data_IF_640543356045
#
_entry.id   IF_640543356045
#
_cell.length_a   1.000
_cell.length_b   1.000
_cell.length_c   1.000
_cell.angle_alpha   90.00
_cell.angle_beta   90.00
_cell.angle_gamma   90.00
#
_symmetry.space_group_name_H-M   'P 1'
#
loop_
_entity.id
_entity.type
_entity.pdbx_description
1 polymer ?
#
# COMPACT_ATOMS: atom_id res chain seq x y z
N UNK A 1 -7.89 -57.31 41.26
CA UNK A 1 -8.22 -57.72 42.92
C UNK A 1 -9.54 -57.05 43.09
N UNK A 2 -10.97 -57.47 42.96
CA UNK A 2 -10.92 -58.71 43.89
C UNK A 2 -12.42 -59.22 42.77
N UNK A 3 -12.45 -60.70 42.16
CA UNK A 3 -13.33 -61.47 41.72
C UNK A 3 -12.94 -62.96 42.16
N UNK A 4 -13.76 -62.81 43.28
CA UNK A 4 -13.75 -64.35 43.59
C UNK A 4 -13.90 -64.22 45.47
N UNK A 5 -15.72 -63.82 45.78
CA UNK A 5 -16.10 -64.33 46.93
C UNK A 5 -17.74 -64.18 47.13
N UNK A 6 -18.09 -64.62 45.66
CA UNK A 6 -20.01 -65.23 46.14
C UNK A 6 -20.31 -67.08 45.25
N UNK A 7 -19.51 -67.82 46.01
CA UNK A 7 -19.65 -68.89 45.71
C UNK A 7 -18.93 -70.14 47.42
N UNK A 8 -20.31 -69.71 47.84
CA UNK A 8 -20.02 -70.59 48.87
C UNK A 8 -21.29 -70.00 49.48
N UNK A 9 -22.77 -70.62 49.55
CA UNK A 9 -23.35 -71.02 50.00
C UNK A 9 -24.96 -71.51 49.36
N UNK A 10 -25.15 -72.36 49.18
CA UNK A 10 -26.66 -73.02 48.47
C UNK A 10 -26.28 -74.30 48.22
N UNK A 11 -26.12 -75.49 49.22
CA UNK A 11 -26.41 -76.59 48.63
C UNK A 11 -27.50 -77.36 49.52
N UNK A 12 -28.58 -77.83 49.43
CA UNK A 12 -29.37 -78.87 49.98
C UNK A 12 -31.05 -77.81 49.65
N UNK A 13 -31.97 -77.64 49.36
CA UNK A 13 -33.39 -77.89 49.79
C UNK A 13 -34.08 -77.49 48.61
N UNK A 14 -35.14 -78.08 48.19
CA UNK A 14 -36.31 -78.79 46.97
C UNK A 14 -36.83 -77.11 47.04
N UNK A 15 -37.07 -76.84 46.07
CA UNK A 15 -38.01 -75.90 45.00
C UNK A 15 -38.13 -74.29 45.14
N UNK A 16 -38.62 -73.85 44.11
CA UNK A 16 -39.57 -73.96 43.11
C UNK A 16 -38.49 -73.18 41.99
N UNK A 17 -38.21 -74.12 41.19
CA UNK A 17 -37.88 -73.85 39.33
C UNK A 17 -38.04 -73.01 38.62
N UNK A 18 -39.28 -71.69 39.57
CA UNK A 18 -40.10 -71.24 38.36
C UNK A 18 -39.66 -69.28 38.40
N UNK A 19 -39.03 -69.09 39.96
CA UNK A 19 -39.23 -67.75 40.31
C UNK A 19 -37.53 -67.27 39.65
N UNK A 20 -36.47 -68.21 39.02
CA UNK A 20 -35.35 -67.78 38.74
C UNK A 20 -35.30 -67.99 37.43
N UNK A 21 -36.26 -68.35 36.47
CA UNK A 21 -36.57 -67.97 35.19
C UNK A 21 -37.33 -67.27 34.76
N UNK A 22 -38.06 -66.66 35.55
CA UNK A 22 -38.91 -65.06 35.41
C UNK A 22 -37.89 -63.71 35.71
N UNK A 23 -36.92 -64.05 36.67
CA UNK A 23 -36.13 -63.05 36.88
C UNK A 23 -35.13 -62.91 35.76
N UNK A 24 -34.37 -64.11 35.56
CA UNK A 24 -33.57 -64.40 34.62
C UNK A 24 -34.34 -64.00 32.97
N UNK A 25 -35.56 -63.72 32.89
CA UNK A 25 -36.60 -63.40 31.88
C UNK A 25 -36.62 -61.67 31.98
N UNK A 26 -36.39 -61.11 33.36
CA UNK A 26 -36.98 -59.81 33.40
C UNK A 26 -35.47 -59.47 33.31
N UNK A 27 -34.80 -59.96 33.64
CA UNK A 27 -33.45 -58.89 33.45
C UNK A 27 -32.81 -59.56 32.23
N UNK A 28 -32.89 -60.09 31.36
CA UNK A 28 -32.71 -60.71 29.86
C UNK A 28 -33.70 -59.49 28.87
N UNK A 29 -35.00 -59.11 29.34
CA UNK A 29 -36.17 -58.71 28.57
C UNK A 29 -35.28 -57.06 28.97
N UNK A 30 -34.47 -56.48 29.70
CA UNK A 30 -34.23 -54.98 30.42
C UNK A 30 -33.12 -54.67 29.18
N UNK A 31 -31.90 -55.51 28.91
CA UNK A 31 -31.20 -55.31 27.76
C UNK A 31 -31.32 -55.32 26.65
N UNK A 32 -32.80 -55.37 26.07
CA UNK A 32 -33.21 -55.33 24.84
C UNK A 32 -34.00 -54.37 24.51
N UNK A 33 -34.43 -53.08 25.49
CA UNK A 33 -35.03 -52.01 25.52
C UNK A 33 -34.50 -51.01 24.32
N UNK A 34 -35.11 -51.22 22.85
CA UNK A 34 -34.22 -50.09 21.87
C UNK A 34 -34.39 -48.52 22.62
N UNK A 35 -33.42 -47.41 22.70
CA UNK A 35 -33.78 -46.64 22.97
C UNK A 35 -34.43 -45.84 22.63
N UNK A 36 -35.17 -44.56 23.75
CA UNK A 36 -36.33 -43.85 22.36
C UNK A 36 -35.69 -43.08 21.86
N UNK A 37 -34.15 -42.78 21.89
CA UNK A 37 -33.65 -41.91 20.61
C UNK A 37 -33.54 -42.53 19.61
N UNK A 38 -33.18 -43.59 19.16
CA UNK A 38 -33.31 -45.06 18.62
C UNK A 38 -34.64 -45.10 17.96
N UNK A 39 -35.18 -45.45 18.45
CA UNK A 39 -36.64 -45.00 18.04
C UNK A 39 -37.50 -44.35 17.11
N UNK A 40 -36.83 -43.07 17.82
CA UNK A 40 -37.06 -41.71 16.90
C UNK A 40 -36.51 -41.47 15.78
N UNK A 41 -34.97 -41.69 15.71
CA UNK A 41 -34.48 -41.88 14.43
C UNK A 41 -34.51 -42.67 13.14
N UNK A 42 -35.00 -44.04 13.92
CA UNK A 42 -36.06 -45.00 12.94
C UNK A 42 -36.97 -44.23 12.36
N UNK A 43 -38.21 -43.60 12.90
CA UNK A 43 -39.27 -42.81 12.56
C UNK A 43 -38.91 -41.79 11.71
N UNK A 44 -37.73 -41.35 12.01
CA UNK A 44 -37.21 -39.56 11.20
C UNK A 44 -36.70 -40.49 9.93
N UNK A 45 -35.74 -41.42 9.93
CA UNK A 45 -35.28 -42.00 8.77
C UNK A 45 -36.49 -42.44 7.72
N UNK A 46 -37.56 -43.38 8.13
CA UNK A 46 -38.47 -43.54 7.40
C UNK A 46 -39.48 -42.26 6.47
N UNK A 47 -39.46 -41.45 7.08
CA UNK A 47 -39.88 -40.25 6.47
C UNK A 47 -38.86 -39.85 5.73
N UNK A 48 -37.66 -39.61 6.00
CA UNK A 48 -36.53 -38.95 5.29
C UNK A 48 -36.57 -39.51 4.09
N UNK A 49 -36.12 -41.08 4.04
CA UNK A 49 -36.10 -41.79 2.86
C UNK A 49 -37.78 -41.80 1.61
N UNK A 50 -38.57 -41.40 2.02
CA UNK A 50 -39.84 -40.87 1.27
C UNK A 50 -39.72 -39.76 0.31
N UNK A 51 -38.12 -38.18 0.38
CA UNK A 51 -37.50 -37.89 -0.35
C UNK A 51 -36.48 -38.31 -1.22
N UNK A 52 -36.90 -38.12 -2.46
CA UNK A 52 -37.04 -39.07 -3.57
C UNK A 52 -35.99 -37.91 -4.62
N UNK A 53 -35.54 -38.54 -5.65
CA UNK A 53 -34.98 -37.27 -6.24
C UNK A 53 -36.58 -37.11 -8.17
N UNK A 54 -36.52 -35.74 -8.10
CA UNK A 54 -38.00 -35.45 -8.81
C UNK A 54 -39.14 -35.40 -8.34
N UNK A 55 -38.71 -35.69 -6.72
CA UNK A 55 -40.48 -35.17 -5.79
C UNK A 55 -40.72 -33.28 -5.74
N UNK A 56 -42.20 -33.16 -5.93
CA UNK A 56 -42.15 -31.86 -6.03
C UNK A 56 -41.38 -31.27 -4.70
N UNK A 57 -40.75 -29.83 -4.56
CA UNK A 57 -40.41 -29.70 -3.65
C UNK A 57 -40.58 -29.44 -2.21
N UNK A 58 -42.14 -28.54 -2.63
CA UNK A 58 -43.42 -28.78 -1.63
C UNK A 58 -43.70 -29.82 -0.74
N UNK A 59 -43.77 -30.29 -1.64
CA UNK A 59 -44.24 -32.05 -0.88
C UNK A 59 -42.62 -32.32 -0.17
N UNK A 60 -41.42 -32.68 -0.55
CA UNK A 60 -40.29 -33.03 -0.54
C UNK A 60 -39.86 -32.02 0.95
N UNK A 61 -40.30 -30.69 1.10
CA UNK A 61 -40.64 -29.79 1.87
C UNK A 61 -41.47 -30.43 3.50
N UNK A 62 -42.35 -30.79 3.15
CA UNK A 62 -42.89 -31.06 4.31
C UNK A 62 -42.85 -32.42 5.10
N UNK A 63 -42.34 -33.34 4.25
CA UNK A 63 -42.12 -34.62 4.81
C UNK A 63 -40.42 -34.48 5.47
N UNK A 64 -39.78 -33.68 4.78
CA UNK A 64 -38.18 -33.29 5.86
C UNK A 64 -38.63 -32.93 6.77
N UNK A 65 -39.38 -31.70 7.18
CA UNK A 65 -40.13 -31.01 8.20
C UNK A 65 -40.56 -32.20 9.30
N UNK A 66 -41.58 -33.25 9.06
CA UNK A 66 -42.18 -34.36 9.47
C UNK A 66 -40.22 -35.07 9.86
N UNK A 67 -39.53 -35.45 9.17
CA UNK A 67 -37.89 -36.24 9.24
C UNK A 67 -37.55 -35.57 10.57
N UNK A 68 -37.42 -33.85 10.38
CA UNK A 68 -37.07 -32.92 11.17
C UNK A 68 -37.29 -33.21 12.88
N UNK A 69 -38.37 -33.34 12.75
CA UNK A 69 -39.70 -32.93 14.55
C UNK A 69 -39.31 -34.39 15.20
N UNK A 70 -39.20 -35.43 13.92
CA UNK A 70 -38.69 -36.61 14.67
C UNK A 70 -37.52 -36.99 14.82
N UNK A 71 -36.17 -36.16 14.32
CA UNK A 71 -34.59 -36.61 14.88
C UNK A 71 -34.46 -34.97 15.58
N UNK A 72 -35.30 -33.98 15.90
CA UNK A 72 -35.30 -33.33 17.15
C UNK A 72 -35.75 -33.94 18.82
N UNK A 73 -37.01 -34.91 17.97
CA UNK A 73 -37.01 -35.80 19.37
C UNK A 73 -36.11 -36.80 19.79
N UNK A 74 -35.08 -37.56 18.46
CA UNK A 74 -34.05 -38.37 18.72
C UNK A 74 -32.73 -37.44 19.64
N UNK A 75 -32.52 -36.16 19.37
CA UNK A 75 -31.83 -35.38 20.40
C UNK A 75 -32.10 -35.26 21.53
N UNK A 76 -33.22 -35.07 21.73
CA UNK A 76 -33.66 -34.59 23.32
C UNK A 76 -33.47 -35.87 24.05
N UNK A 77 -33.94 -36.99 23.52
CA UNK A 77 -34.17 -38.57 24.36
C UNK A 77 -32.75 -39.00 24.21
N UNK A 78 -31.50 -38.49 23.38
CA UNK A 78 -30.13 -39.22 23.85
C UNK A 78 -29.52 -39.40 24.65
N UNK A 79 -29.13 -40.64 25.52
CA UNK A 79 -29.04 -40.50 26.81
C UNK A 79 -27.27 -40.82 26.83
N UNK A 80 -26.52 -41.29 25.26
CA UNK A 80 -25.25 -40.81 25.54
C UNK A 80 -24.35 -39.84 23.77
N UNK A 81 -23.45 -39.91 23.98
CA UNK A 81 -22.45 -39.03 22.86
C UNK A 81 -22.74 -40.05 21.93
N UNK A 82 -23.04 -41.24 21.50
CA UNK A 82 -23.02 -41.67 19.98
C UNK A 82 -24.37 -41.59 20.16
N UNK A 83 -25.22 -41.54 20.76
CA UNK A 83 -26.39 -40.99 20.24
C UNK A 83 -26.92 -39.40 19.90
N UNK A 84 -26.21 -39.23 20.75
CA UNK A 84 -26.59 -37.09 20.39
C UNK A 84 -25.82 -36.90 18.84
N UNK A 85 -24.70 -37.49 18.42
CA UNK A 85 -23.79 -37.34 17.36
C UNK A 85 -24.60 -37.98 16.74
N UNK A 86 -25.09 -38.81 16.55
CA UNK A 86 -26.43 -39.92 15.21
C UNK A 86 -27.79 -38.81 15.09
N UNK A 87 -28.12 -38.57 16.31
CA UNK A 87 -29.50 -37.83 15.85
C UNK A 87 -29.12 -36.70 15.36
N UNK A 88 -27.74 -35.20 15.74
CA UNK A 88 -27.40 -34.27 15.56
C UNK A 88 -26.94 -34.62 13.98
N UNK A 89 -26.04 -35.77 13.77
CA UNK A 89 -26.08 -35.79 12.00
C UNK A 89 -27.16 -35.68 10.61
N UNK A 90 -28.23 -36.57 11.59
CA UNK A 90 -29.75 -36.87 10.87
C UNK A 90 -30.13 -35.20 10.53
N UNK A 91 -30.23 -34.33 11.89
CA UNK A 91 -30.86 -33.13 11.87
C UNK A 91 -30.29 -32.18 10.47
N UNK A 92 -28.51 -32.52 10.46
CA UNK A 92 -28.15 -31.79 9.56
C UNK A 92 -28.09 -31.90 8.40
N UNK A 93 -28.39 -32.86 7.86
CA UNK A 93 -28.92 -33.98 6.94
C UNK A 93 -30.27 -33.83 6.21
N UNK A 94 -31.42 -33.37 6.97
CA UNK A 94 -32.79 -32.56 6.72
C UNK A 94 -32.39 -30.83 6.56
N UNK A 95 -31.70 -30.46 7.09
CA UNK A 95 -31.28 -29.22 7.49
C UNK A 95 -30.82 -28.48 5.92
N UNK A 96 -29.26 -29.71 5.52
CA UNK A 96 -29.28 -29.27 3.98
C UNK A 96 -29.89 -29.88 2.90
N UNK A 97 -30.91 -30.80 3.05
CA UNK A 97 -32.05 -31.03 1.70
C UNK A 97 -33.61 -29.83 1.66
N UNK A 98 -33.04 -29.42 3.41
CA UNK A 98 -34.61 -28.42 3.36
C UNK A 98 -33.69 -27.04 2.48
N UNK A 99 -33.09 -26.30 2.91
CA UNK A 99 -31.76 -25.62 1.86
C UNK A 99 -32.18 -25.76 0.29
N UNK A 100 -31.70 -27.04 -0.18
CA UNK A 100 -32.16 -27.21 -1.54
C UNK A 100 -33.09 -27.13 -2.38
N UNK A 101 -34.25 -27.91 -1.33
CA UNK A 101 -35.25 -27.81 -1.93
C UNK A 101 -35.99 -26.57 -1.87
N UNK A 102 -35.80 -25.50 -1.02
CA UNK A 102 -35.99 -23.97 -1.07
C UNK A 102 -35.38 -23.47 -1.92
N UNK A 103 -34.28 -23.44 -2.52
CA UNK A 103 -33.57 -22.89 -3.80
C UNK A 103 -34.37 -23.65 -5.03
N UNK A 104 -34.95 -24.85 -5.46
CA UNK A 104 -35.41 -25.10 -6.15
C UNK A 104 -37.03 -23.99 -5.99
N UNK A 105 -38.01 -23.94 -4.91
CA UNK A 105 -39.35 -23.10 -4.78
C UNK A 105 -39.16 -21.78 -5.17
N UNK A 106 -37.90 -20.94 -4.99
CA UNK A 106 -37.33 -19.69 -4.70
C UNK A 106 -37.96 -19.02 -3.14
N UNK A 107 -37.48 -20.10 -2.70
CA UNK A 107 -37.62 -19.21 -1.29
C UNK A 107 -36.91 -18.48 -0.66
N UNK A 108 -37.55 -17.82 0.05
CA UNK A 108 -37.12 -16.75 0.75
C UNK A 108 -35.53 -16.45 1.26
N UNK A 109 -34.51 -15.98 0.50
CA UNK A 109 -33.23 -16.61 1.04
C UNK A 109 -32.52 -16.67 2.09
N UNK A 110 -32.84 -15.60 3.01
CA UNK A 110 -32.45 -15.34 4.67
C UNK A 110 -33.29 -17.23 5.11
N UNK A 111 -34.28 -17.97 4.62
CA UNK A 111 -34.40 -19.21 4.96
C UNK A 111 -34.01 -20.12 4.86
N UNK A 112 -33.45 -20.15 3.37
CA UNK A 112 -32.02 -20.90 2.96
C UNK A 112 -30.41 -20.82 3.39
N UNK A 113 -30.63 -19.76 3.41
CA UNK A 113 -29.38 -19.73 4.37
C UNK A 113 -29.33 -20.09 5.88
N UNK A 114 -30.30 -19.71 6.67
CA UNK A 114 -30.52 -20.51 7.94
C UNK A 114 -30.76 -21.92 7.70
N UNK A 115 -31.25 -22.72 6.98
CA UNK A 115 -30.92 -23.78 6.75
C UNK A 115 -29.73 -24.78 6.41
N UNK A 116 -28.98 -23.68 5.43
CA UNK A 116 -27.27 -24.01 5.37
C UNK A 116 -26.82 -23.89 6.90
N UNK A 117 -26.85 -22.83 7.28
CA UNK A 117 -25.90 -22.53 8.73
C UNK A 117 -26.43 -23.92 9.83
N UNK A 118 -27.69 -24.10 9.72
CA UNK A 118 -28.37 -25.30 10.84
C UNK A 118 -27.99 -26.50 10.53
N UNK A 119 -27.68 -26.38 9.60
CA UNK A 119 -26.93 -27.54 8.87
C UNK A 119 -25.65 -27.87 9.30
N UNK A 120 -24.49 -26.87 9.25
CA UNK A 120 -23.34 -26.91 9.91
C UNK A 120 -23.18 -26.87 11.16
N UNK A 121 -23.64 -26.10 11.74
CA UNK A 121 -24.03 -26.12 13.45
C UNK A 121 -24.61 -27.76 13.58
N UNK A 122 -25.21 -28.35 13.29
CA UNK A 122 -25.83 -29.95 13.65
C UNK A 122 -24.56 -30.78 13.40
N UNK A 123 -23.90 -30.28 12.26
CA UNK A 123 -22.63 -31.31 11.67
C UNK A 123 -21.57 -31.04 12.86
N UNK A 124 -21.04 -29.95 12.85
CA UNK A 124 -20.24 -29.59 14.52
C UNK A 124 -20.47 -30.47 15.65
N UNK A 125 -21.81 -30.07 16.20
CA UNK A 125 -22.29 -31.08 17.09
C UNK A 125 -22.15 -32.38 16.60
N UNK A 126 -22.33 -32.82 15.83
CA UNK A 126 -22.16 -34.20 15.91
C UNK A 126 -21.06 -34.91 15.54
N UNK A 127 -19.90 -34.04 15.09
CA UNK A 127 -18.78 -34.22 14.96
C UNK A 127 -18.18 -34.17 16.26
N UNK A 128 -18.16 -33.48 17.13
CA UNK A 128 -17.83 -32.78 18.98
C UNK A 128 -18.28 -33.93 19.91
N UNK A 129 -19.63 -34.98 19.85
CA UNK A 129 -20.40 -35.52 20.19
C UNK A 129 -19.96 -37.20 19.77
N UNK A 130 -19.15 -37.41 18.90
CA UNK A 130 -19.38 -38.15 17.87
C UNK A 130 -17.75 -39.03 18.03
N UNK A 131 -16.78 -38.84 19.39
CA UNK A 131 -15.85 -39.30 19.69
C UNK A 131 -15.90 -41.16 19.94
N UNK A 132 -17.12 -41.15 20.16
CA UNK A 132 -17.17 -42.90 20.36
C UNK A 132 -17.89 -43.45 18.92
N UNK A 133 -17.92 -42.96 18.14
CA UNK A 133 -18.49 -43.18 16.08
C UNK A 133 -16.96 -44.13 15.60
N UNK A 134 -17.43 -44.94 14.93
CA UNK A 134 -15.69 -45.25 14.00
C UNK A 134 -15.15 -44.33 13.23
N UNK A 135 -14.18 -44.62 12.42
CA UNK A 135 -13.61 -43.46 11.73
C UNK A 135 -14.22 -43.39 10.48
N UNK A 136 -14.72 -44.45 9.76
CA UNK A 136 -16.00 -44.62 8.23
C UNK A 136 -17.13 -43.83 8.51
N UNK A 137 -17.10 -43.48 9.63
CA UNK A 137 -18.63 -42.93 10.16
C UNK A 137 -18.30 -41.54 10.54
N UNK A 138 -17.07 -41.16 10.87
CA UNK A 138 -16.52 -39.79 11.18
C UNK A 138 -16.03 -39.42 9.76
N UNK A 139 -15.86 -40.31 8.92
CA UNK A 139 -15.37 -39.78 7.30
C UNK A 139 -16.39 -39.55 6.60
N UNK A 140 -17.46 -39.76 6.79
CA UNK A 140 -18.49 -39.87 5.98
C UNK A 140 -19.45 -38.27 6.57
N UNK A 141 -19.20 -37.96 7.85
CA UNK A 141 -19.49 -36.87 8.29
C UNK A 141 -18.83 -36.03 7.57
N UNK A 142 -17.47 -35.71 7.92
CA UNK A 142 -16.72 -34.56 7.25
C UNK A 142 -17.21 -34.58 5.64
N UNK A 143 -17.27 -35.78 5.03
CA UNK A 143 -17.97 -35.59 3.63
C UNK A 143 -19.22 -34.82 3.10
N UNK A 144 -20.05 -35.64 3.92
CA UNK A 144 -21.31 -34.80 4.15
C UNK A 144 -21.53 -33.37 4.03
N UNK A 145 -20.87 -33.39 5.36
CA UNK A 145 -20.52 -31.59 6.04
C UNK A 145 -19.72 -30.81 4.63
N UNK A 146 -18.74 -31.35 3.90
CA UNK A 146 -17.76 -30.38 3.10
C UNK A 146 -19.10 -30.29 1.47
N UNK A 147 -19.88 -31.52 1.09
CA UNK A 147 -21.22 -31.21 0.34
C UNK A 147 -22.04 -30.11 0.92
N UNK A 148 -22.06 -30.07 2.04
CA UNK A 148 -23.54 -28.79 2.36
C UNK A 148 -22.36 -27.44 2.47
N UNK A 149 -21.33 -27.58 2.04
CA UNK A 149 -20.32 -26.73 2.29
C UNK A 149 -20.35 -25.57 0.72
N UNK A 150 -20.04 -27.09 -0.24
CA UNK A 150 -19.88 -26.86 -1.52
C UNK A 150 -21.07 -26.22 -1.83
N UNK A 151 -22.53 -27.06 -1.68
CA UNK A 151 -23.61 -26.08 -1.95
C UNK A 151 -24.53 -24.31 -1.70
N UNK A 152 -23.57 -24.35 -0.43
CA UNK A 152 -23.79 -23.00 0.26
C UNK A 152 -23.09 -22.20 -0.53
N UNK A 153 -21.34 -22.71 -0.69
CA UNK A 153 -20.52 -21.46 -1.58
C UNK A 153 -20.98 -21.39 -2.95
N UNK A 154 -21.35 -22.45 -3.73
CA UNK A 154 -21.87 -22.03 -5.14
C UNK A 154 -22.85 -21.15 -4.89
N UNK A 155 -24.21 -21.20 -3.99
CA UNK A 155 -24.99 -20.21 -4.06
C UNK A 155 -24.87 -18.63 -4.07
N UNK A 156 -23.41 -18.88 -2.58
CA UNK A 156 -22.98 -17.34 -2.84
C UNK A 156 -22.07 -16.37 -3.59
N UNK A 157 -21.52 -17.10 -4.39
CA UNK A 157 -20.26 -16.89 -5.52
C UNK A 157 -20.61 -16.02 -6.19
N UNK A 158 -22.17 -15.49 -6.36
CA UNK A 158 -22.39 -14.81 -7.63
C UNK A 158 -23.09 -13.37 -6.70
N UNK A 159 -22.61 -13.47 -5.04
CA UNK A 159 -22.93 -12.39 -4.50
C UNK A 159 -22.47 -11.16 -4.42
N UNK A 160 -22.52 -9.98 -4.10
CA UNK A 160 -22.09 -9.01 -4.15
C UNK A 160 -21.04 -9.04 -2.52
N UNK A 161 -19.67 -8.66 -2.25
CA UNK A 161 -18.67 -9.09 -1.75
C UNK A 161 -19.62 -8.87 -0.49
N UNK A 162 -19.87 -7.80 -0.15
CA UNK A 162 -20.12 -7.61 1.36
C UNK A 162 -21.81 -8.50 1.64
N UNK A 163 -22.37 -9.05 0.99
CA UNK A 163 -23.20 -10.17 1.50
C UNK A 163 -22.61 -11.33 1.53
N UNK A 164 -21.52 -12.02 0.77
CA UNK A 164 -20.88 -13.24 0.58
C UNK A 164 -20.13 -13.13 1.66
N UNK A 165 -19.47 -12.05 2.12
CA UNK A 165 -18.19 -12.50 3.10
C UNK A 165 -19.28 -12.21 4.98
N UNK A 166 -20.39 -11.79 5.14
CA UNK A 166 -21.05 -11.52 5.78
C UNK A 166 -21.66 -12.83 6.69
N UNK A 167 -22.48 -13.66 5.40
CA UNK A 167 -22.52 -15.22 5.37
C UNK A 167 -21.68 -15.82 5.73
N UNK A 168 -20.44 -16.25 4.93
CA UNK A 168 -18.97 -16.89 5.21
C UNK A 168 -18.54 -16.90 6.62
N UNK A 169 -18.39 -15.89 6.88
CA UNK A 169 -17.75 -15.33 8.90
C UNK A 169 -18.84 -16.24 8.91
N UNK A 170 -20.23 -16.21 9.24
CA UNK A 170 -21.15 -16.89 10.09
C UNK A 170 -21.14 -18.55 9.52
N UNK A 171 -20.58 -18.99 8.67
CA UNK A 171 -20.23 -20.41 8.75
C UNK A 171 -19.45 -21.23 8.13
N UNK A 172 -18.23 -20.32 7.79
CA UNK A 172 -16.97 -21.21 8.09
C UNK A 172 -16.59 -21.68 9.58
N UNK A 173 -17.08 -21.17 10.41
CA UNK A 173 -16.37 -21.29 12.30
C UNK A 173 -17.06 -22.59 12.09
N UNK A 174 -17.99 -22.94 11.46
CA UNK A 174 -19.02 -24.30 11.73
C UNK A 174 -18.37 -25.43 11.18
N UNK A 175 -17.33 -25.39 10.06
CA UNK A 175 -16.42 -26.09 9.25
C UNK A 175 -16.26 -27.60 9.98
N UNK A 176 -15.99 -28.42 9.69
CA UNK A 176 -15.37 -29.68 10.35
C UNK A 176 -13.60 -29.81 10.25
N UNK A 177 -13.15 -29.42 9.22
CA UNK A 177 -12.04 -29.97 8.34
C UNK A 177 -11.20 -28.57 8.57
N UNK A 178 -10.44 -28.69 9.34
CA UNK A 178 -9.40 -26.93 9.71
C UNK A 178 -8.61 -26.78 8.22
N UNK A 179 -8.17 -27.94 7.29
CA UNK A 179 -7.41 -26.70 5.93
C UNK A 179 -8.43 -26.62 5.87
N UNK A 180 -9.50 -26.93 5.33
CA UNK A 180 -10.98 -25.83 4.23
C UNK A 180 -11.47 -25.10 5.04
N UNK A 181 -11.50 -24.86 6.10
CA UNK A 181 -11.88 -23.70 6.94
C UNK A 181 -10.47 -22.52 7.36
N UNK A 182 -9.05 -22.67 6.89
CA UNK A 182 -8.04 -21.87 6.79
C UNK A 182 -8.21 -21.51 5.12
N UNK A 183 -8.62 -22.16 4.67
CA UNK A 183 -8.90 -21.43 3.28
C UNK A 183 -9.85 -21.01 2.82
N UNK A 184 -10.91 -21.24 3.34
CA UNK A 184 -12.07 -20.05 3.48
C UNK A 184 -11.88 -18.61 4.12
N UNK A 185 -11.04 -18.51 5.49
CA UNK A 185 -11.02 -17.88 6.18
C UNK A 185 -9.57 -16.86 4.88
N UNK A 186 -8.87 -17.60 4.50
CA UNK A 186 -7.85 -16.98 3.47
C UNK A 186 -8.58 -15.96 2.36
N UNK A 187 -9.65 -16.83 1.48
CA UNK A 187 -10.72 -16.39 1.08
C UNK A 187 -11.28 -14.72 1.44
N UNK A 188 -11.86 -14.93 2.74
CA UNK A 188 -12.21 -13.98 3.16
C UNK A 188 -11.73 -12.51 3.06
N UNK A 189 -10.21 -12.88 3.67
CA UNK A 189 -9.23 -11.66 3.62
C UNK A 189 -8.59 -11.08 2.50
N UNK A 190 -8.76 -12.18 0.95
CA UNK A 190 -8.45 -11.69 0.16
C UNK A 190 -9.92 -11.01 -0.56
N UNK A 191 -10.74 -11.30 -0.24
CA UNK A 191 -12.28 -10.49 -0.63
C UNK A 191 -11.75 -8.76 -0.27
N UNK A 192 -11.96 -8.80 1.48
CA UNK A 192 -11.45 -7.55 2.06
C UNK A 192 -10.24 -6.89 1.57
N UNK A 193 -9.08 -7.76 1.57
CA UNK A 193 -8.47 -6.82 0.44
C UNK A 193 -8.68 -6.20 -0.59
N UNK A 194 -9.24 -6.73 -1.63
CA UNK A 194 -9.17 -6.71 -3.01
C UNK A 194 -10.53 -5.50 -2.97
N UNK A 195 -11.68 -5.40 -1.87
CA UNK A 195 -12.17 -4.37 -1.27
C UNK A 195 -11.95 -3.27 -0.48
N UNK A 196 -10.85 -3.01 -0.32
CA UNK A 196 -9.94 -1.66 0.35
C UNK A 196 -9.60 -1.51 -0.73
N UNK A 197 -8.95 -2.15 -1.64
CA UNK A 197 -8.13 -1.55 -2.52
C UNK A 197 -9.44 -0.72 -3.99
N UNK A 198 -9.96 -1.57 -3.98
CA UNK A 198 -11.49 -0.41 -4.58
C UNK A 198 -11.69 0.68 -3.89
N UNK A 199 -11.98 0.22 -2.16
CA UNK A 199 -11.90 2.31 -1.86
C UNK A 199 -10.97 2.67 -1.98
N UNK A 200 -9.69 2.56 -2.13
CA UNK A 200 -8.56 3.41 -2.43
C UNK A 200 -8.75 4.03 -3.59
N UNK A 201 -8.71 3.36 -4.97
CA UNK A 201 -9.41 3.72 -6.18
C UNK A 201 -10.48 5.27 -6.29
N UNK A 202 -11.17 4.61 -5.51
CA UNK A 202 -12.43 5.83 -5.44
C UNK A 202 -11.79 7.14 -4.22
N UNK A 203 -10.70 7.42 -3.91
CA UNK A 203 -9.90 7.79 -2.67
C UNK A 203 -11.19 7.82 -1.48
N UNK A 204 -11.45 6.93 -1.22
CA UNK A 204 -11.78 6.48 0.02
C UNK A 204 -11.50 6.00 1.10
N UNK A 205 -10.22 7.02 1.67
CA UNK A 205 -9.28 6.51 2.75
C UNK A 205 -9.38 5.54 3.88
N UNK A 206 -10.82 6.20 4.69
CA UNK A 206 -11.01 5.68 6.01
C UNK A 206 -12.01 4.44 5.34
N UNK A 207 -12.81 3.68 4.63
CA UNK A 207 -12.82 2.93 3.57
C UNK A 207 -11.99 1.98 3.64
N UNK A 208 -11.00 2.36 3.03
CA UNK A 208 -9.85 1.70 3.04
C UNK A 208 -9.36 0.74 4.08
N UNK A 209 -8.95 1.83 4.76
CA UNK A 209 -8.56 1.55 6.35
C UNK A 209 -9.36 0.47 7.63
N UNK A 210 -10.92 1.13 7.05
CA UNK A 210 -11.63 -0.22 7.94
C UNK A 210 -11.52 -1.60 7.38
N UNK A 211 -11.69 -2.01 5.84
CA UNK A 211 -11.71 -2.75 5.57
C UNK A 211 -10.37 -3.68 5.51
N UNK A 212 -8.79 -2.84 5.47
CA UNK A 212 -8.06 -3.35 6.17
C UNK A 212 -7.67 -3.91 7.39
N UNK A 213 -8.50 -3.38 8.08
CA UNK A 213 -8.52 -3.84 9.23
C UNK A 213 -9.72 -4.99 9.61
N UNK A 214 -10.28 -4.84 8.64
CA UNK A 214 -11.36 -6.48 9.21
C UNK A 214 -10.25 -7.36 7.97
N UNK A 215 -9.20 -7.50 7.63
CA UNK A 215 -8.48 -8.58 7.10
C UNK A 215 -7.66 -8.74 8.33
N UNK A 216 -7.51 -8.35 9.59
CA UNK A 216 -6.36 -9.24 10.52
C UNK A 216 -7.14 -10.59 11.02
N UNK A 217 -8.08 -10.23 11.54
CA UNK A 217 -8.88 -11.42 11.91
C UNK A 217 -8.74 -12.86 10.97
N UNK A 218 -9.07 -12.84 9.91
CA UNK A 218 -8.85 -14.05 9.16
C UNK A 218 -8.18 -14.44 8.44
N UNK A 219 -6.97 -13.37 8.28
CA UNK A 219 -5.59 -13.63 7.88
C UNK A 219 -5.40 -14.48 9.66
N UNK A 220 -5.43 -13.83 10.39
CA UNK A 220 -4.46 -14.75 11.95
C UNK A 220 -5.26 -16.31 12.03
N UNK A 221 -6.52 -16.47 11.50
CA UNK A 221 -7.62 -17.95 11.80
C UNK A 221 -6.80 -18.58 10.42
N UNK A 222 -6.86 -18.35 9.49
CA UNK A 222 -6.03 -18.92 8.50
C UNK A 222 -4.79 -19.34 8.89
N UNK A 223 -3.43 -18.63 9.54
CA UNK A 223 -2.61 -19.02 10.23
C UNK A 223 -2.69 -20.06 10.97
N UNK A 224 -3.43 -19.56 12.02
CA UNK A 224 -3.47 -20.75 13.61
C UNK A 224 -4.25 -21.66 12.87
N UNK A 225 -4.95 -22.08 11.79
CA UNK A 225 -5.53 -23.46 11.39
C UNK A 225 -4.75 -24.03 10.50
N UNK A 226 -4.18 -23.37 9.58
CA UNK A 226 -2.81 -23.70 8.51
C UNK A 226 -1.65 -24.13 8.96
N UNK A 227 -1.87 -24.43 10.19
CA UNK A 227 -0.15 -24.37 10.36
C UNK A 227 0.57 -25.90 10.01
N UNK A 228 -0.39 -26.63 9.69
CA UNK A 228 0.28 -28.13 8.90
C UNK A 228 0.20 -27.99 7.45
N UNK A 229 0.21 -26.97 6.59
CA UNK A 229 -0.24 -26.64 4.93
C UNK A 229 0.36 -25.59 4.73
N UNK A 230 1.88 -25.65 4.76
CA UNK A 230 3.13 -24.85 4.26
C UNK A 230 2.52 -23.42 3.29
N UNK A 231 1.56 -24.43 2.16
CA UNK A 231 1.12 -23.14 1.02
C UNK A 231 0.15 -22.09 1.81
N UNK A 232 -0.47 -22.40 3.02
CA UNK A 232 -1.56 -21.93 3.44
C UNK A 232 -0.69 -20.81 4.35
N UNK A 233 0.03 -21.35 5.03
CA UNK A 233 0.89 -20.31 5.52
C UNK A 233 1.78 -18.97 4.84
N UNK A 234 1.95 -19.29 3.69
CA UNK A 234 2.92 -18.84 3.04
C UNK A 234 2.04 -18.00 2.35
N UNK A 235 0.47 -18.20 1.54
CA UNK A 235 -0.21 -17.18 1.14
C UNK A 235 -0.91 -16.47 2.10
N UNK A 236 -0.78 -16.64 3.46
CA UNK A 236 -1.47 -15.49 4.42
C UNK A 236 -0.32 -14.57 5.13
N UNK A 237 1.16 -15.26 5.16
CA UNK A 237 1.71 -14.07 5.25
C UNK A 237 2.17 -13.34 4.11
N UNK A 238 2.05 -13.53 2.83
CA UNK A 238 2.39 -12.49 1.87
C UNK A 238 0.84 -11.27 2.02
N UNK A 239 -0.50 -12.03 1.86
CA UNK A 239 -1.32 -10.96 2.08
C UNK A 239 -1.25 -9.97 3.72
N UNK A 240 -0.60 -10.75 4.48
CA UNK A 240 -0.25 -9.72 5.55
C UNK A 240 0.91 -8.57 5.24
N UNK A 241 1.69 -9.01 4.43
CA UNK A 241 2.91 -7.79 4.14
C UNK A 241 2.14 -6.89 3.09
N UNK A 242 1.05 -7.65 2.17
CA UNK A 242 0.40 -6.67 1.35
C UNK A 242 -0.63 -5.38 2.03
N UNK A 243 -1.04 -6.29 3.34
CA UNK A 243 -2.29 -5.28 3.83
C UNK A 243 -1.41 -4.31 4.91
N UNK A 244 -0.36 -4.39 5.49
CA UNK A 244 0.97 -3.65 5.71
C UNK A 244 1.29 -2.93 4.95
N UNK A 245 1.44 -2.67 3.61
CA UNK A 245 1.74 -1.84 2.87
C UNK A 245 0.90 -0.98 2.24
N UNK A 246 -0.20 -1.42 2.53
CA UNK A 246 -1.97 -0.81 1.65
C UNK A 246 -2.17 0.02 2.74
N UNK A 247 -2.00 -0.53 4.27
CA UNK A 247 -2.21 0.01 5.42
C UNK A 247 -1.33 1.84 5.43
N UNK A 248 0.13 1.68 5.26
CA UNK A 248 0.96 2.71 5.50
C UNK A 248 0.19 3.63 4.31
N UNK A 249 0.28 3.45 2.77
CA UNK A 249 -0.14 4.48 1.76
C UNK A 249 -1.29 4.81 1.94
N UNK A 250 -2.72 4.20 2.32
CA UNK A 250 -3.82 4.61 3.39
C UNK A 250 -4.03 5.55 4.47
N UNK A 251 -3.09 5.72 5.34
CA UNK A 251 -2.63 6.31 6.38
C UNK A 251 -1.84 7.71 5.85
N UNK A 252 -0.97 7.38 5.20
CA UNK A 252 -0.06 8.43 4.12
C UNK A 252 -1.29 9.99 3.82
N UNK A 253 -2.69 8.76 2.62
CA UNK A 253 -3.13 10.15 2.50
C UNK A 253 -3.74 10.67 3.04
N UNK A 254 -3.96 10.17 4.63
CA UNK A 254 -5.15 10.27 5.75
C UNK A 254 -3.75 11.49 6.66
N UNK A 255 -2.76 11.29 6.61
CA UNK A 255 -1.71 12.03 6.96
C UNK A 255 -1.44 13.52 6.57
N UNK A 256 -1.48 13.25 5.34
CA UNK A 256 -1.65 14.28 4.24
C UNK A 256 -3.17 15.27 4.14
N UNK A 257 -4.16 14.72 3.76
CA UNK A 257 -5.30 15.18 4.14
C UNK A 257 -5.81 16.32 5.57
N UNK A 258 -4.98 15.47 6.38
CA UNK A 258 -5.20 16.00 7.61
C UNK A 258 -3.96 17.38 7.75
N UNK A 259 -3.08 17.27 7.12
CA UNK A 259 -2.04 18.54 6.86
C UNK A 259 -2.45 19.49 5.96
N UNK A 260 -3.36 18.88 4.96
CA UNK A 260 -3.85 20.39 3.86
C UNK A 260 -5.07 21.20 4.26
N UNK A 261 -5.99 20.18 5.68
CA UNK A 261 -6.77 20.80 6.27
C UNK A 261 -6.64 21.57 7.51
N UNK A 262 -5.72 20.99 8.20
CA UNK A 262 -5.06 21.89 8.98
C UNK A 262 -4.33 23.42 8.88
N UNK A 263 -3.75 23.07 7.00
CA UNK A 263 -2.88 24.56 6.81
C UNK A 263 -3.92 25.40 6.16
N UNK A 264 -5.12 25.17 5.73
CA UNK A 264 -6.05 25.55 5.32
C UNK A 264 -6.73 26.57 6.64
N UNK A 265 -6.81 25.91 7.39
CA UNK A 265 -7.22 26.50 8.67
C UNK A 265 -6.56 27.43 9.55
N UNK A 266 -5.25 27.10 9.51
CA UNK A 266 -4.19 28.28 9.55
C UNK A 266 -3.95 29.20 8.97
N UNK A 267 -4.70 29.24 7.89
CA UNK A 267 -3.99 29.70 6.81
C UNK A 267 -5.02 31.08 6.47
N UNK A 268 -6.31 30.82 7.07
CA UNK A 268 -7.72 31.52 6.71
C UNK A 268 -8.56 31.87 8.01
N UNK A 269 -8.56 31.19 9.10
CA UNK A 269 -9.18 31.04 9.87
C UNK A 269 -8.90 32.04 11.30
N UNK A 270 -7.00 32.12 11.64
CA UNK A 270 -6.97 32.52 12.30
C UNK A 270 -6.35 34.08 11.92
N UNK A 271 -6.56 35.11 12.76
CA UNK A 271 -5.72 36.53 12.70
C UNK A 271 -4.59 36.85 12.72
N UNK A 272 -3.79 35.61 13.44
CA UNK A 272 -2.57 35.72 13.75
C UNK A 272 -2.30 34.10 13.31
N UNK A 273 -0.80 34.07 12.85
CA UNK A 273 -0.02 32.48 12.14
C UNK A 273 0.37 32.04 13.77
N UNK A 274 -0.38 31.16 14.27
CA UNK A 274 0.12 29.94 14.99
C UNK A 274 1.13 29.17 14.28
N UNK A 275 2.04 29.32 14.46
CA UNK A 275 3.63 28.87 14.58
C UNK A 275 3.36 27.29 14.95
N UNK A 276 2.56 27.06 15.96
CA UNK A 276 2.79 25.78 16.59
C UNK A 276 1.89 24.82 15.59
N UNK A 277 1.12 25.16 15.23
CA UNK A 277 -0.07 24.53 14.37
C UNK A 277 0.87 24.27 12.81
N UNK A 278 1.61 25.10 12.26
CA UNK A 278 2.67 25.31 11.34
C UNK A 278 3.25 24.15 11.63
N UNK A 279 3.94 23.91 12.58
CA UNK A 279 4.30 22.95 12.92
C UNK A 279 3.98 21.65 13.18
N UNK A 280 2.98 21.48 13.13
CA UNK A 280 1.98 20.10 13.49
C UNK A 280 1.59 19.82 11.77
N UNK A 281 1.43 20.63 11.17
CA UNK A 281 1.39 20.75 9.51
C UNK A 281 2.40 19.81 8.86
N UNK A 282 3.41 20.83 9.06
CA UNK A 282 4.80 19.82 8.64
C UNK A 282 5.04 18.41 9.20
N UNK A 283 4.76 18.18 10.39
CA UNK A 283 4.91 16.75 11.07
C UNK A 283 3.43 15.74 10.52
N UNK A 284 2.57 16.17 10.17
CA UNK A 284 1.69 15.36 9.33
C UNK A 284 2.23 15.55 7.99
N UNK A 285 2.82 15.93 7.25
CA UNK A 285 3.39 15.76 6.08
C UNK A 285 4.79 14.99 6.03
N UNK A 286 5.38 15.12 7.08
CA UNK A 286 6.63 14.38 7.10
C UNK A 286 6.24 12.86 7.47
N UNK A 287 5.42 12.46 7.99
CA UNK A 287 4.58 11.14 8.73
C UNK A 287 4.26 10.42 7.23
N UNK A 288 3.35 11.47 6.52
CA UNK A 288 3.36 11.31 4.98
C UNK A 288 3.96 10.54 4.00
N UNK A 289 5.46 11.09 4.11
CA UNK A 289 6.40 11.17 3.56
C UNK A 289 7.18 9.24 4.19
N UNK A 290 6.87 9.47 5.43
CA UNK A 290 7.82 8.18 5.94
C UNK A 290 6.79 7.10 6.13
N UNK A 291 5.45 6.60 5.76
CA UNK A 291 4.63 5.89 5.78
C UNK A 291 4.55 5.40 4.21
N UNK A 292 5.13 6.53 2.95
CA UNK A 292 5.20 5.69 1.81
C UNK A 292 6.58 5.67 1.42
N UNK A 293 7.65 5.96 1.89
CA UNK A 293 8.68 5.66 1.62
C UNK A 293 9.31 4.22 1.17
N UNK A 294 9.64 3.69 -0.25
CA UNK A 294 9.53 2.93 -0.75
C UNK A 294 8.17 2.04 -1.09
N UNK A 295 7.19 2.76 -0.85
CA UNK A 295 6.11 1.40 -1.00
C UNK A 295 5.32 2.49 -1.93
N UNK A 296 5.41 3.67 -2.36
CA UNK A 296 4.55 4.67 -3.21
C UNK A 296 5.38 5.80 -3.66
N UNK A 297 6.07 6.10 -4.40
CA UNK A 297 7.20 6.97 -5.27
C UNK A 297 6.17 8.34 -5.26
N UNK A 298 5.06 8.17 -5.47
CA UNK A 298 4.49 9.68 -6.32
C UNK A 298 3.56 10.25 -5.12
N UNK A 299 3.10 9.31 -3.72
CA UNK A 299 2.74 10.42 -2.71
C UNK A 299 4.34 10.62 -1.81
N UNK A 300 5.08 9.80 -1.94
CA UNK A 300 6.40 9.94 -1.22
C UNK A 300 6.30 11.60 -1.69
N UNK A 301 6.18 11.49 -3.19
CA UNK A 301 6.50 12.72 -3.66
C UNK A 301 5.84 14.40 -3.52
N UNK A 302 4.59 13.94 -3.46
CA UNK A 302 3.61 14.58 -2.84
C UNK A 302 3.33 14.78 -1.90
N UNK A 303 4.45 14.29 -0.48
CA UNK A 303 4.13 14.97 0.86
C UNK A 303 5.63 15.57 0.12
N UNK A 304 6.40 15.36 0.05
CA UNK A 304 8.03 16.15 0.09
C UNK A 304 7.69 17.49 -1.25
N UNK A 305 6.51 17.85 -1.65
CA UNK A 305 6.03 18.80 -2.55
C UNK A 305 5.25 19.66 -1.48
N UNK A 306 4.16 19.06 -0.97
CA UNK A 306 4.00 19.91 0.22
C UNK A 306 4.59 20.28 1.60
N UNK A 307 5.52 19.68 2.17
CA UNK A 307 6.27 19.95 2.48
C UNK A 307 7.01 21.20 2.20
N UNK A 308 7.98 21.58 1.05
CA UNK A 308 8.51 22.62 0.39
C UNK A 308 7.51 23.39 0.47
N UNK A 309 6.42 23.47 -0.15
CA UNK A 309 5.05 24.38 -0.42
C UNK A 309 4.77 25.22 1.46
N UNK A 310 4.96 24.66 2.27
CA UNK A 310 5.11 25.08 3.52
C UNK A 310 5.85 26.08 4.11
N UNK A 311 7.35 25.05 3.88
CA UNK A 311 8.59 26.04 4.27
C UNK A 311 8.75 26.99 2.88
N UNK A 312 8.38 27.18 1.72
CA UNK A 312 8.50 28.52 1.09
C UNK A 312 7.54 29.40 0.65
N UNK A 313 6.40 29.04 1.32
CA UNK A 313 5.36 30.03 1.19
C UNK A 313 5.13 30.29 2.96
N UNK A 314 5.01 29.76 3.45
CA UNK A 314 4.67 30.26 5.12
C UNK A 314 5.84 30.37 5.69
N UNK A 315 6.62 29.30 6.11
CA UNK A 315 8.07 29.87 7.24
C UNK A 315 8.89 30.45 6.56
N UNK A 316 8.66 30.86 4.76
CA UNK A 316 10.66 31.61 3.99
C UNK A 316 11.34 31.33 4.01
N UNK A 317 11.61 30.08 4.73
CA UNK A 317 12.78 29.19 4.11
C UNK A 317 13.02 28.65 3.43
N UNK A 318 14.08 28.94 2.85
CA UNK A 318 14.32 28.81 0.99
C UNK A 318 15.28 27.29 1.11
N UNK A 319 16.31 27.53 2.17
CA UNK A 319 16.73 26.21 1.90
C UNK A 319 16.28 24.82 2.06
N UNK A 320 15.30 25.14 3.14
CA UNK A 320 14.65 23.75 3.08
C UNK A 320 13.40 23.67 2.26
N UNK A 321 12.62 24.50 2.29
CA UNK A 321 12.59 24.40 0.94
C UNK A 321 12.95 23.98 -0.54
N UNK A 322 13.71 24.26 -1.06
CA UNK A 322 14.71 24.07 -1.80
C UNK A 322 15.03 22.35 -1.78
N UNK A 323 15.07 21.70 -0.83
CA UNK A 323 16.00 20.66 -0.28
C UNK A 323 14.61 19.33 -0.57
N UNK A 324 13.33 19.98 0.05
CA UNK A 324 12.23 19.28 0.22
C UNK A 324 11.23 19.09 -1.28
N UNK A 325 11.53 20.30 -2.30
CA UNK A 325 11.05 20.18 -3.35
C UNK A 325 12.14 19.69 -4.73
N UNK A 326 13.48 19.62 -4.34
CA UNK A 326 14.15 19.20 -5.36
C UNK A 326 14.25 17.52 -4.87
N UNK A 327 14.08 17.09 -3.70
CA UNK A 327 13.59 15.65 -3.46
C UNK A 327 12.20 14.87 -4.46
N UNK A 328 11.45 15.88 -4.29
CA UNK A 328 9.92 15.63 -5.04
C UNK A 328 9.95 15.38 -6.56
N UNK A 329 11.14 16.35 -7.25
CA UNK A 329 11.18 16.49 -8.69
C UNK A 329 12.33 15.20 -8.93
N UNK A 330 13.33 14.91 -7.66
CA UNK A 330 14.01 13.85 -7.76
C UNK A 330 13.56 11.51 -8.12
N UNK A 331 12.24 12.16 -7.43
CA UNK A 331 11.38 11.12 -7.25
C UNK A 331 10.25 11.03 -8.39
N UNK A 332 9.77 12.14 -8.84
CA UNK A 332 9.17 12.33 -9.80
C UNK A 332 9.78 11.77 -11.00
N UNK A 333 11.17 11.95 -11.30
CA UNK A 333 12.09 11.80 -12.32
C UNK A 333 12.43 10.49 -12.05
N UNK A 334 12.47 9.54 -11.30
CA UNK A 334 12.72 7.85 -11.07
C UNK A 334 10.83 7.53 -11.69
N UNK A 335 9.86 7.88 -11.84
CA UNK A 335 9.10 7.85 -12.62
C UNK A 335 8.24 7.60 -14.00
N UNK A 336 9.65 7.72 -14.48
CA UNK A 336 9.04 8.10 -16.28
C UNK A 336 9.23 6.50 -16.81
N UNK A 337 8.53 6.47 -17.62
CA UNK A 337 7.65 7.34 -18.68
C UNK A 337 6.76 8.07 -18.34
N UNK A 338 5.93 8.21 -17.29
CA UNK A 338 5.05 8.77 -16.16
C UNK A 338 5.24 10.34 -16.94
N UNK A 339 4.17 11.12 -17.23
CA UNK A 339 3.82 12.70 -17.68
C UNK A 339 3.43 13.26 -16.15
N UNK A 340 4.03 14.07 -16.20
CA UNK A 340 3.34 14.94 -14.76
C UNK A 340 2.43 16.38 -15.33
N UNK A 341 2.71 16.67 -16.46
CA UNK A 341 1.90 18.22 -17.15
C UNK A 341 0.81 17.73 -16.79
N UNK A 342 0.37 19.01 -16.28
CA UNK A 342 -1.00 19.67 -15.24
C UNK A 342 -1.19 19.19 -14.03
N UNK A 343 -0.39 18.34 -13.35
CA UNK A 343 -0.13 18.19 -12.06
C UNK A 343 0.55 19.12 -10.99
N UNK A 344 -0.76 19.41 -10.56
CA UNK A 344 -0.37 20.88 -9.35
C UNK A 344 1.09 20.55 -8.44
N UNK A 345 1.05 19.60 -7.74
CA UNK A 345 1.98 19.84 -7.03
C UNK A 345 3.79 19.55 -8.10
N UNK A 346 3.29 18.99 -8.47
CA UNK A 346 4.81 18.81 -9.11
C UNK A 346 4.89 20.08 -10.07
N UNK A 347 4.32 20.84 -10.78
CA UNK A 347 4.31 21.99 -11.47
C UNK A 347 5.03 23.10 -10.48
N UNK A 348 4.22 22.88 -8.98
CA UNK A 348 4.56 23.88 -8.18
C UNK A 348 6.14 23.73 -7.87
N UNK A 349 6.63 22.69 -7.66
CA UNK A 349 7.91 22.05 -7.53
C UNK A 349 8.81 22.45 -8.75
N UNK A 350 8.43 22.33 -9.42
CA UNK A 350 9.54 22.59 -10.77
C UNK A 350 9.67 23.79 -10.88
N UNK A 351 8.50 25.19 -10.90
CA UNK A 351 8.61 26.20 -10.87
C UNK A 351 9.29 26.71 -9.85
N UNK A 352 9.33 26.91 -8.62
CA UNK A 352 9.99 27.23 -7.40
C UNK A 352 11.52 26.94 -7.62
N UNK A 353 11.73 25.63 -7.93
CA UNK A 353 13.06 25.45 -7.65
C UNK A 353 14.07 25.92 -9.14
N UNK A 354 13.14 26.23 -9.59
CA UNK A 354 13.98 27.77 -11.14
C UNK A 354 13.80 28.56 -10.98
N UNK A 355 13.11 29.27 -10.07
CA UNK A 355 12.96 30.29 -9.47
C UNK A 355 14.21 30.48 -8.41
N UNK A 356 13.98 29.53 -7.54
CA UNK A 356 15.13 29.46 -6.39
C UNK A 356 16.80 29.43 -7.56
N UNK A 357 16.49 28.76 -8.68
CA UNK A 357 18.18 28.50 -9.29
C UNK A 357 18.39 30.32 -10.36
N UNK A 358 17.29 30.76 -10.67
CA UNK A 358 17.41 32.16 -11.47
C UNK A 358 17.89 33.40 -10.52
N UNK A 359 17.00 32.91 -9.30
CA UNK A 359 17.87 33.79 -8.24
C UNK A 359 19.14 33.91 -7.83
N UNK A 360 19.63 32.46 -7.73
CA UNK A 360 21.24 32.21 -7.28
C UNK A 360 21.79 32.83 -8.57
N UNK A 361 21.48 32.99 -9.41
CA UNK A 361 22.46 33.27 -11.18
C UNK A 361 22.27 34.44 -11.19
N UNK A 362 21.03 35.26 -10.95
CA UNK A 362 21.32 36.72 -10.70
C UNK A 362 22.39 37.32 -9.68
N UNK A 363 22.16 36.98 -7.93
CA UNK A 363 22.92 36.82 -7.01
C UNK A 363 24.16 36.81 -7.46
N UNK A 364 25.23 35.76 -8.24
CA UNK A 364 26.51 35.34 -8.61
C UNK A 364 26.67 36.72 -9.71
N UNK A 365 25.72 37.35 -10.54
CA UNK A 365 26.29 37.97 -11.42
C UNK A 365 26.33 39.69 -10.97
N UNK A 366 25.53 39.50 -9.60
CA UNK A 366 25.51 41.02 -9.37
C UNK A 366 26.86 41.09 -8.31
N UNK A 367 27.23 40.01 -7.79
CA UNK A 367 28.53 39.97 -7.28
C UNK A 367 29.82 40.23 -7.86
N UNK A 368 29.33 39.16 -9.15
CA UNK A 368 30.92 39.54 -10.36
C UNK A 368 31.10 40.92 -10.74
N UNK A 369 29.88 41.50 -11.07
CA UNK A 369 29.79 42.76 -10.87
C UNK A 369 30.29 44.04 -9.96
N UNK A 370 29.60 43.97 -8.96
CA UNK A 370 30.21 44.64 -8.00
C UNK A 370 32.21 44.22 -7.39
N UNK A 371 31.92 43.31 -7.73
CA UNK A 371 33.57 42.76 -7.68
C UNK A 371 34.33 43.84 -9.10
N UNK A 372 34.18 43.63 -10.13
CA UNK A 372 34.56 44.33 -11.38
C UNK A 372 34.22 45.08 -10.90
N UNK A 373 33.51 46.45 -10.74
CA UNK A 373 32.99 47.83 -10.54
C UNK A 373 34.03 48.19 -9.73
N UNK A 374 34.71 47.17 -8.45
CA UNK A 374 35.37 47.73 -7.60
C UNK A 374 37.14 47.47 -7.96
N UNK A 375 37.08 46.48 -8.53
CA UNK A 375 38.59 46.89 -9.15
C UNK A 375 38.73 47.46 -10.78
N UNK A 376 37.61 47.70 -11.19
CA UNK A 376 37.69 49.26 -12.01
C UNK A 376 38.14 50.48 -11.14
N UNK A 377 37.83 51.09 -10.00
CA UNK A 377 37.68 52.19 -9.36
C UNK A 377 39.31 52.09 -9.02
N UNK A 378 40.13 50.41 -8.82
CA UNK A 378 41.32 50.51 -8.11
C UNK A 378 42.32 50.83 -8.95
N UNK A 379 42.14 50.56 -10.61
CA UNK A 379 42.39 50.61 -12.23
C UNK A 379 41.89 51.95 -12.57
N UNK A 380 41.64 52.89 -12.10
CA UNK A 380 40.80 53.89 -12.55
C UNK A 380 42.30 54.75 -13.13
N UNK A 381 42.58 54.98 -12.68
CA UNK A 381 43.76 56.15 -13.25
C UNK A 381 44.44 55.54 -14.32
N UNK A 382 44.67 54.21 -14.62
CA UNK A 382 45.14 53.26 -15.92
C UNK A 382 44.20 53.44 -16.67
N UNK A 383 43.00 53.26 -16.51
CA UNK A 383 41.77 53.23 -17.21
C UNK A 383 41.78 54.55 -17.90
N UNK A 384 41.63 55.57 -17.23
CA UNK A 384 41.81 57.36 -17.78
C UNK A 384 42.75 57.52 -18.98
N UNK A 385 44.72 56.93 -17.90
CA UNK A 385 45.22 57.17 -19.01
C UNK A 385 45.33 56.68 -20.29
N UNK A 386 44.69 55.18 -20.11
CA UNK A 386 44.27 54.58 -21.48
C UNK A 386 43.57 54.99 -21.97
N UNK A 387 42.36 55.68 -21.61
CA UNK A 387 41.30 56.49 -22.76
C UNK A 387 42.06 57.28 -23.57
N UNK A 388 42.26 58.19 -22.34
CA UNK A 388 42.82 59.50 -22.95
C UNK A 388 43.90 59.34 -24.19
N UNK A 389 44.56 58.72 -23.89
CA UNK A 389 45.72 58.01 -24.76
C UNK A 389 44.57 57.96 -26.16
N UNK A 390 43.79 57.07 -26.23
CA UNK A 390 42.68 56.32 -27.15
C UNK A 390 42.14 57.48 -27.86
N UNK A 391 41.67 58.73 -27.70
CA UNK A 391 40.84 59.45 -28.10
C UNK A 391 41.80 60.83 -28.27
N UNK A 392 42.92 60.86 -28.11
CA UNK A 392 44.13 62.10 -28.46
C UNK A 392 45.38 61.88 -29.49
N UNK A 393 45.16 60.29 -29.56
CA UNK A 393 46.59 59.61 -30.30
C UNK A 393 46.18 58.89 -31.62
N UNK A 394 47.01 59.37 -32.63
CA UNK A 394 46.83 58.31 -33.70
C UNK A 394 46.73 56.92 -33.59
N UNK A 395 46.24 56.26 -34.41
CA UNK A 395 46.25 54.46 -34.03
C UNK A 395 47.33 54.12 -33.54
N UNK A 396 48.37 54.23 -34.08
CA UNK A 396 49.83 53.62 -34.44
C UNK A 396 50.32 54.46 -33.22
N UNK A 397 50.05 55.17 -32.56
CA UNK A 397 50.85 55.83 -31.21
C UNK A 397 50.16 55.04 -30.31
N UNK A 398 48.69 54.78 -30.00
CA UNK A 398 47.78 54.07 -29.01
C UNK A 398 48.33 52.98 -29.32
N UNK A 399 48.77 52.16 -30.27
CA UNK A 399 49.08 50.73 -29.86
C UNK A 399 50.36 50.56 -29.27
N UNK A 400 51.54 51.35 -29.85
CA UNK A 400 52.56 51.49 -29.18
C UNK A 400 52.62 51.58 -27.65
N UNK A 401 51.42 52.64 -27.38
CA UNK A 401 51.90 52.42 -26.60
C UNK A 401 50.76 51.90 -25.19
N UNK A 402 50.40 50.87 -26.02
CA UNK A 402 49.65 49.78 -24.87
C UNK A 402 50.70 48.96 -24.88
N UNK A 403 51.47 48.77 -25.74
CA UNK A 403 52.73 47.69 -25.76
C UNK A 403 53.78 48.09 -24.91
N UNK A 404 53.72 49.03 -24.80
CA UNK A 404 54.54 50.06 -23.94
C UNK A 404 54.55 50.51 -21.96
N UNK A 405 53.16 50.68 -21.62
CA UNK A 405 53.06 50.37 -20.69
C UNK A 405 52.44 49.71 -19.71
N UNK A 406 51.61 48.90 -20.87
CA UNK A 406 50.80 47.86 -20.37
C UNK A 406 51.19 46.07 -21.51
N UNK A 407 52.60 46.23 -20.83
CA UNK A 407 53.33 45.05 -22.36
C UNK A 407 52.42 43.55 -22.01
N UNK A 408 52.36 42.49 -22.60
CA UNK A 408 51.20 41.64 -22.47
C UNK A 408 52.30 40.83 -21.77
N UNK A 409 51.45 39.62 -20.31
CA UNK A 409 52.62 38.74 -19.74
C UNK A 409 52.89 37.68 -20.33
N UNK A 410 52.41 37.49 -21.60
CA UNK A 410 53.30 36.11 -22.28
C UNK A 410 54.46 36.86 -23.27
N UNK A 411 55.74 36.28 -22.67
CA UNK A 411 56.79 36.94 -23.30
C UNK A 411 57.54 36.83 -24.61
N UNK A 412 56.17 36.37 -25.02
CA UNK A 412 56.23 35.68 -26.81
C UNK A 412 55.55 36.75 -27.18
N UNK A 413 54.61 37.39 -26.74
CA UNK A 413 53.86 38.61 -26.72
C UNK A 413 54.22 39.72 -27.14
N UNK A 414 55.08 40.59 -28.20
CA UNK A 414 55.46 41.41 -28.87
C UNK A 414 55.28 42.23 -29.78
N UNK A 415 54.76 43.46 -29.91
CA UNK A 415 54.91 44.34 -30.97
C UNK A 415 55.84 44.26 -31.99
N UNK A 416 55.62 43.64 -32.86
CA UNK A 416 57.29 43.20 -34.27
C UNK A 416 57.58 44.70 -34.89
N UNK A 417 58.28 44.66 -35.81
CA UNK A 417 58.45 45.97 -36.61
C UNK A 417 57.73 46.85 -36.58
N UNK A 418 57.46 48.12 -36.36
CA UNK A 418 56.42 49.12 -36.73
C UNK A 418 56.93 48.98 -38.56
N UNK A 419 56.73 49.34 -39.17
CA UNK A 419 57.05 50.24 -40.47
C UNK A 419 57.03 52.18 -40.11
N UNK A 420 58.23 52.73 -40.95
CA UNK A 420 58.32 53.80 -40.31
C UNK A 420 57.01 55.01 -41.00
N UNK A 421 56.30 54.13 -42.04
CA UNK A 421 55.01 54.66 -42.54
C UNK A 421 54.42 53.34 -43.38
N UNK A 422 53.73 53.12 -41.88
CA UNK A 422 52.55 51.76 -42.55
C UNK A 422 51.50 51.87 -43.42
N UNK A 423 50.84 50.91 -44.23
CA UNK A 423 49.56 51.47 -44.76
C UNK A 423 48.79 50.72 -44.08
N UNK A 424 47.54 51.24 -44.20
CA UNK A 424 46.57 51.08 -43.56
C UNK A 424 45.76 49.04 -43.54
N UNK A 425 46.14 48.27 -44.35
CA UNK A 425 46.38 46.91 -44.31
C UNK A 425 47.77 46.61 -43.22
N UNK A 426 48.78 47.07 -43.02
CA UNK A 426 49.20 47.05 -41.93
C UNK A 426 48.80 47.28 -40.71
N UNK A 427 48.60 48.46 -40.76
CA UNK A 427 47.85 48.59 -39.16
C UNK A 427 46.89 47.50 -38.32
N UNK A 428 45.96 47.31 -39.92
CA UNK A 428 45.24 46.15 -39.31
C UNK A 428 45.57 44.65 -39.21
N UNK A 429 46.42 44.49 -39.81
CA UNK A 429 47.15 42.91 -39.39
C UNK A 429 47.84 43.17 -37.53
N UNK A 430 48.21 44.37 -37.25
CA UNK A 430 48.82 45.02 -36.20
C UNK A 430 47.97 44.89 -35.01
N UNK A 431 47.18 45.13 -35.47
CA UNK A 431 45.76 45.22 -34.32
C UNK A 431 45.19 43.93 -34.08
N UNK A 432 44.55 43.61 -34.89
CA UNK A 432 44.21 41.81 -35.20
C UNK A 432 45.17 40.73 -34.21
N UNK A 433 46.44 40.92 -34.47
CA UNK A 433 47.72 40.99 -33.48
C UNK A 433 47.19 40.86 -32.12
N UNK A 434 47.30 42.39 -32.15
CA UNK A 434 47.24 42.44 -30.28
C UNK A 434 45.73 42.32 -29.91
N UNK A 435 44.83 42.31 -30.58
CA UNK A 435 43.23 41.63 -29.91
C UNK A 435 43.94 39.78 -29.51
N UNK A 436 44.72 39.25 -30.27
CA UNK A 436 45.10 38.29 -30.33
C UNK A 436 45.99 37.82 -28.67
N UNK A 437 46.60 38.55 -28.71
CA UNK A 437 48.10 39.45 -27.72
C UNK A 437 47.64 39.41 -26.07
N UNK A 438 45.89 40.18 -25.74
CA UNK A 438 45.29 40.25 -25.06
C UNK A 438 44.00 39.95 -24.93
N UNK A 439 44.08 38.98 -25.42
CA UNK A 439 42.51 38.06 -25.21
C UNK A 439 42.23 37.84 -23.77
N UNK A 440 41.32 38.10 -23.17
CA UNK A 440 41.02 37.99 -21.90
C UNK A 440 40.69 35.96 -21.78
N UNK A 441 40.59 35.48 -22.44
CA UNK A 441 40.80 34.02 -22.09
C UNK A 441 42.37 33.52 -22.19
N UNK A 442 42.67 34.45 -22.39
CA UNK A 442 44.66 34.11 -22.21
C UNK A 442 44.94 34.85 -20.99
N UNK A 443 44.00 35.06 -19.88
CA UNK A 443 44.79 36.12 -18.80
C UNK A 443 43.80 34.89 -17.42
N UNK A 444 44.39 34.32 -16.95
CA UNK A 444 44.13 34.20 -15.74
C UNK A 444 43.92 34.45 -15.13
N UNK A 445 43.29 34.22 -13.58
CA UNK A 445 43.34 35.71 -12.87
C UNK A 445 44.09 35.03 -11.61
N UNK A 446 44.51 33.87 -11.65
CA UNK A 446 45.09 33.31 -9.91
C UNK A 446 46.47 33.78 -11.03
N UNK A 447 47.22 33.66 -12.48
CA UNK A 447 48.30 33.53 -12.49
C UNK A 447 48.65 35.43 -12.71
N UNK A 448 47.92 36.00 -13.35
CA UNK A 448 48.07 37.60 -13.37
C UNK A 448 47.51 38.52 -12.87
N UNK A 449 46.75 38.27 -11.84
CA UNK A 449 45.43 39.17 -10.90
C UNK A 449 44.48 39.45 -11.73
N UNK A 450 43.63 39.87 -10.61
CA UNK A 450 42.48 40.47 -10.87
C UNK A 450 42.51 41.53 -11.58
N UNK A 451 43.33 42.45 -11.55
CA UNK A 451 43.28 44.09 -11.67
C UNK A 451 43.87 43.90 -13.49
N UNK A 452 44.81 43.11 -13.45
CA UNK A 452 45.36 42.22 -14.72
C UNK A 452 44.44 42.02 -15.84
N UNK A 453 43.62 40.99 -15.35
CA UNK A 453 42.39 40.61 -16.07
C UNK A 453 41.40 41.58 -16.23
N UNK A 454 41.06 42.59 -15.61
CA UNK A 454 39.84 43.38 -16.36
C UNK A 454 40.76 44.56 -17.21
N UNK A 455 41.74 45.47 -16.44
CA UNK A 455 42.79 46.11 -17.15
C UNK A 455 43.04 46.01 -18.77
N UNK A 456 43.00 44.44 -19.08
CA UNK A 456 43.43 43.51 -20.56
C UNK A 456 41.81 43.13 -21.09
N UNK A 457 40.96 42.79 -21.05
CA UNK A 457 39.46 43.18 -21.06
C UNK A 457 39.04 44.60 -21.28
N UNK A 458 39.33 45.53 -20.71
CA UNK A 458 38.96 47.04 -21.27
C UNK A 458 40.27 47.12 -22.55
N UNK A 459 41.64 46.72 -22.35
CA UNK A 459 42.34 46.89 -23.41
C UNK A 459 42.12 46.63 -24.88
N UNK A 460 41.34 45.13 -24.95
CA UNK A 460 40.86 44.46 -25.96
C UNK A 460 39.80 44.79 -25.95
N UNK A 461 38.42 45.58 -25.80
CA UNK A 461 37.63 46.72 -26.57
C UNK A 461 38.05 47.99 -26.82
N UNK A 462 39.27 48.18 -27.00
CA UNK A 462 39.90 49.51 -27.51
C UNK A 462 40.32 49.35 -28.44
N UNK A 463 41.37 47.90 -28.95
CA UNK A 463 41.81 47.52 -29.55
C UNK A 463 40.78 46.36 -30.85
N UNK A 464 39.98 45.87 -30.42
CA UNK A 464 38.96 44.87 -31.14
C UNK A 464 38.06 46.14 -31.97
N UNK A 465 37.60 47.27 -30.79
CA UNK A 465 37.09 48.92 -31.81
C UNK A 465 37.44 49.14 -33.18
N UNK A 466 39.16 49.03 -32.89
CA UNK A 466 39.79 49.71 -33.89
C UNK A 466 40.18 48.69 -34.77
N UNK A 467 40.11 47.57 -34.49
CA UNK A 467 40.33 46.44 -35.60
C UNK A 467 38.62 46.25 -36.45
N UNK A 468 38.08 46.25 -35.74
CA UNK A 468 36.25 46.56 -36.88
C UNK A 468 36.27 47.40 -37.33
N UNK A 469 36.98 48.86 -36.85
CA UNK A 469 37.00 50.21 -38.12
C UNK A 469 37.27 49.61 -39.31
N UNK A 470 38.16 48.69 -39.79
CA UNK A 470 38.64 48.08 -40.20
C UNK A 470 38.20 47.08 -41.71
N UNK A 471 37.15 46.87 -41.05
CA UNK A 471 36.08 45.84 -41.54
C UNK A 471 35.21 46.06 -42.68
N UNK A 472 34.53 47.43 -42.41
CA UNK A 472 33.95 48.60 -43.07
C UNK A 472 34.28 49.48 -44.31
N UNK A 473 35.90 49.22 -44.38
CA UNK A 473 36.50 50.41 -45.50
C UNK A 473 37.18 49.66 -46.69
#
# INVERSE_FOLDING_TARGET
MECTQLAYLFTYGSGPKQIVTGLLKVVERNFNAQSLSLTWRKKGNEAYKTVKEGLAPSIATDRLQVALNHYSKALTYAENKQEKSSAAKNIAMVHWRLAKAGMTMGTLQAIIGNNFRLSLEHFSIAWHEGSSQTVEWLDSLVAASLGCWADLRQRVDEWEYERRIRELEKTVPLLLDQTTQAREYLEIATHYFHWSLQALGRREFRACLQRLGDCHFPVAEAKRLGKLEDAIIAEALLLEQDISIQTCVAESIKARERGEELLGHVLLDEEDLNIDAVWTVVDAFKESAMLTREHDIELEAMAYSALGRVYHKVLKLKYYAKRYLTRALQLASSMMPRNFSGVEWFEFAQETVKSYQLENVREEEAERHRQRETVMGEIKEDLDKLSKKYHESGRMEFLEYVYKNYPPKNKLHKLGEVPSAPDMNQVKKLYQKAVTHYHPDKVTEEEHGKQWKVLTEEITKFLTRTYESFKGC
#
